data_IF_932125741777
#
_entry.id   IF_932125741777
#
_cell.length_a   1.000
_cell.length_b   1.000
_cell.length_c   1.000
_cell.angle_alpha   90.00
_cell.angle_beta   90.00
_cell.angle_gamma   90.00
#
_symmetry.space_group_name_H-M   'P 1'
#
loop_
_entity.id
_entity.type
_entity.pdbx_description
1 polymer ?
#
# COMPACT_ATOMS: atom_id res chain seq x y z
N UNK A 1 6.60 -7.44 3.27
CA UNK A 1 5.66 -8.12 4.12
C UNK A 1 4.89 -7.46 5.02
N UNK A 2 5.33 -6.85 5.61
CA UNK A 2 4.84 -5.81 6.90
C UNK A 2 4.09 -5.23 6.73
N UNK A 3 5.05 -4.08 5.41
CA UNK A 3 3.96 -2.95 5.12
C UNK A 3 3.03 -3.61 4.52
N UNK A 4 2.92 -4.18 3.81
CA UNK A 4 1.28 -4.73 2.97
C UNK A 4 0.11 -5.40 4.27
N UNK A 5 0.95 -5.98 5.25
CA UNK A 5 -0.30 -6.42 6.54
C UNK A 5 -0.51 -5.29 7.42
N UNK A 6 -0.06 -4.22 7.56
CA UNK A 6 -0.17 -3.39 7.88
C UNK A 6 -1.55 -2.37 7.40
N UNK A 7 -1.06 -2.13 6.27
CA UNK A 7 -1.92 -1.07 5.15
C UNK A 7 -3.11 -2.16 5.12
N UNK A 8 -3.60 -3.51 4.59
CA UNK A 8 -4.64 -4.04 4.64
C UNK A 8 -5.24 -4.67 6.26
N UNK A 9 -4.68 -4.47 7.14
CA UNK A 9 -4.97 -4.32 8.38
C UNK A 9 -5.86 -3.35 9.12
N UNK A 10 -5.20 -1.90 8.85
CA UNK A 10 -5.64 -0.26 8.68
C UNK A 10 -7.03 0.00 7.85
N UNK A 11 -6.98 -0.74 6.78
CA UNK A 11 -8.26 -1.02 6.44
C UNK A 11 -8.73 -0.12 5.21
N UNK A 12 -7.90 0.60 4.22
CA UNK A 12 -8.61 1.56 3.08
C UNK A 12 -8.14 1.18 1.81
N UNK A 13 -7.05 0.01 1.82
CA UNK A 13 -6.59 -0.44 0.77
C UNK A 13 -6.21 -1.45 0.40
N UNK A 14 -6.82 -2.02 -0.73
CA UNK A 14 -6.12 -4.00 -0.97
C UNK A 14 -5.15 -3.45 -2.04
N UNK A 15 -3.89 -3.79 -1.57
CA UNK A 15 -2.84 -3.96 -2.42
C UNK A 15 -1.97 -5.59 -1.87
N UNK A 16 -1.29 -6.27 -3.43
CA UNK A 16 -1.07 -7.17 -3.40
C UNK A 16 0.53 -7.07 -3.43
N UNK A 17 1.02 -8.48 -2.71
CA UNK A 17 2.42 -8.36 -2.85
C UNK A 17 3.10 -8.93 -4.46
N UNK A 18 3.71 -8.74 -5.38
CA UNK A 18 4.47 -9.61 -6.09
C UNK A 18 6.08 -9.17 -6.30
N UNK A 19 6.74 -10.32 -7.09
CA UNK A 19 7.98 -10.50 -7.25
C UNK A 19 8.12 -9.71 -8.60
N UNK A 20 9.05 -8.63 -8.66
CA UNK A 20 9.41 -8.05 -9.86
C UNK A 20 11.14 -7.84 -9.98
N UNK A 21 11.62 -8.68 -10.66
CA UNK A 21 13.31 -8.88 -11.47
C UNK A 21 14.13 -8.74 -10.00
N UNK A 22 13.27 -9.74 -8.92
CA UNK A 22 13.94 -10.20 -8.09
C UNK A 22 14.16 -9.45 -6.67
N UNK A 23 13.05 -8.43 -6.91
CA UNK A 23 12.87 -7.28 -5.71
C UNK A 23 11.39 -6.99 -5.60
N UNK A 24 10.80 -7.59 -4.15
CA UNK A 24 9.75 -7.36 -3.75
C UNK A 24 9.19 -6.23 -3.70
N UNK A 25 8.05 -5.75 -4.33
CA UNK A 25 6.81 -4.98 -4.68
C UNK A 25 5.71 -5.33 -4.61
N UNK A 26 5.06 -4.16 -4.43
CA UNK A 26 3.33 -3.65 -4.56
C UNK A 26 2.93 -3.55 -5.56
N UNK A 27 1.47 -4.20 -5.82
CA UNK A 27 1.18 -4.19 -7.39
C UNK A 27 -0.65 -3.65 -6.23
N UNK A 28 -1.34 -2.37 -7.13
CA UNK A 28 -2.87 -2.52 -7.13
C UNK A 28 -3.77 -3.08 -8.30
N UNK A 29 -4.35 -3.01 -9.08
CA UNK A 29 -4.83 -3.55 -10.13
C UNK A 29 -6.60 -2.44 -9.72
N UNK A 30 -6.83 -1.46 -11.14
CA UNK A 30 -7.91 -0.25 -11.17
C UNK A 30 -8.77 -1.41 -12.08
N UNK A 31 -9.88 -1.96 -11.51
CA UNK A 31 -10.68 -2.30 -11.48
C UNK A 31 -12.31 -2.07 -11.51
N UNK A 32 -12.07 -1.30 -10.53
CA UNK A 32 -13.57 -0.54 -10.21
C UNK A 32 -13.64 0.82 -11.23
N UNK A 33 -14.72 0.77 -11.88
CA UNK A 33 -15.03 2.35 -13.08
C UNK A 33 -15.14 3.38 -11.72
N UNK A 34 -15.51 3.29 -10.68
CA UNK A 34 -16.25 4.18 -9.97
C UNK A 34 -14.79 4.97 -9.29
N UNK A 35 -13.66 4.41 -9.09
CA UNK A 35 -12.64 4.64 -8.62
C UNK A 35 -11.69 6.35 -9.13
N UNK A 36 -11.71 7.11 -8.56
CA UNK A 36 -11.12 8.25 -8.87
C UNK A 36 -10.05 8.24 -8.55
N UNK A 37 -9.23 9.87 -9.23
CA UNK A 37 -7.85 9.85 -8.95
C UNK A 37 -7.82 10.27 -7.69
N UNK A 38 -8.50 10.68 -6.60
CA UNK A 38 -7.86 11.15 -4.98
C UNK A 38 -8.18 9.74 -4.15
N UNK A 39 -9.38 8.93 -4.88
CA UNK A 39 -9.17 7.53 -4.17
C UNK A 39 -7.94 6.94 -4.12
N UNK A 40 -6.93 7.01 -4.93
CA UNK A 40 -5.27 6.30 -5.40
C UNK A 40 -4.69 7.24 -4.71
N UNK A 41 -4.81 8.69 -4.52
CA UNK A 41 -3.89 9.71 -3.72
C UNK A 41 -3.84 9.40 -2.13
N UNK A 42 -4.89 8.95 -1.73
CA UNK A 42 -5.65 8.04 -0.64
C UNK A 42 -5.08 7.09 0.01
N UNK A 43 -5.24 6.11 -1.21
CA UNK A 43 -4.39 4.96 -1.33
C UNK A 43 -2.77 5.21 -0.84
N UNK A 44 -2.56 6.04 -1.78
CA UNK A 44 -0.50 6.04 -1.72
C UNK A 44 -0.36 6.88 -0.50
N UNK A 45 -0.69 7.92 0.30
CA UNK A 45 -0.84 8.25 1.73
C UNK A 45 -0.93 7.45 2.98
N UNK A 46 -1.88 7.02 2.56
CA UNK A 46 -2.06 5.74 3.60
C UNK A 46 -0.71 4.60 3.49
N UNK A 47 -0.11 4.40 2.48
CA UNK A 47 1.20 3.63 2.11
C UNK A 47 1.79 4.63 2.97
N UNK A 48 2.35 5.53 2.85
CA UNK A 48 3.16 6.26 2.87
C UNK A 48 3.37 6.80 4.76
N UNK A 49 2.45 6.75 5.15
CA UNK A 49 1.65 7.07 6.56
C UNK A 49 2.25 5.57 7.50
N UNK A 50 1.75 4.63 6.96
CA UNK A 50 2.15 3.31 7.63
C UNK A 50 3.72 3.18 7.30
N UNK A 51 4.50 3.49 6.26
CA UNK A 51 5.72 3.13 5.97
C UNK A 51 6.54 3.95 7.04
N UNK A 52 5.90 4.85 6.89
CA UNK A 52 6.95 6.21 8.30
C UNK A 52 6.81 5.51 9.63
N UNK A 53 5.49 5.01 9.71
CA UNK A 53 5.54 4.24 11.29
C UNK A 53 6.61 3.20 11.17
N UNK A 54 6.75 2.55 10.30
CA UNK A 54 7.31 1.21 10.31
C UNK A 54 8.60 1.49 10.53
N UNK A 55 8.99 2.23 9.83
CA UNK A 55 10.79 3.16 9.80
C UNK A 55 11.11 3.42 11.27
N UNK A 56 10.06 4.51 11.72
CA UNK A 56 10.25 5.09 13.02
C UNK A 56 10.82 3.96 14.37
N UNK A 57 9.51 3.21 13.94
CA UNK A 57 9.89 2.09 15.17
C UNK A 57 10.72 0.87 15.34
N UNK A 58 11.68 0.94 14.07
CA UNK A 58 12.78 0.08 13.95
C UNK A 58 14.01 1.06 14.08
N UNK A 59 13.77 2.45 15.04
CA UNK A 59 15.10 2.91 15.18
C UNK A 59 15.14 3.18 16.83
#
# INVERSE_FOLDING_TARGET
LQLRRAVVTEGNAYIVPIEMNGSGALRTTLMNPTTTADDMDSVLDEIRRVGKKLLTQTS
#
